data_IF_951686151596
#
_entry.id   IF_951686151596
#
_cell.length_a   1.000
_cell.length_b   1.000
_cell.length_c   1.000
_cell.angle_alpha   90.00
_cell.angle_beta   90.00
_cell.angle_gamma   90.00
#
_symmetry.space_group_name_H-M   'P 1'
#
loop_
_entity.id
_entity.type
_entity.pdbx_description
1 polymer ?
#
# COMPACT_ATOMS: atom_id res chain seq x y z
N UNK A 1 60.06 8.19 64.08
CA UNK A 1 59.75 9.25 63.51
C UNK A 1 59.25 8.09 61.91
N UNK A 2 58.02 8.04 62.06
CA UNK A 2 57.70 7.41 60.69
C UNK A 2 56.45 7.89 59.68
N UNK A 3 57.51 7.64 58.68
CA UNK A 3 56.87 8.34 56.82
C UNK A 3 55.79 7.53 56.80
N UNK A 4 54.40 8.12 57.01
CA UNK A 4 53.24 7.14 56.72
C UNK A 4 53.35 7.91 54.96
N UNK A 5 53.23 6.50 54.10
CA UNK A 5 53.17 6.67 52.68
C UNK A 5 51.76 6.56 52.44
N UNK A 6 50.61 7.49 51.58
CA UNK A 6 49.61 7.68 51.44
C UNK A 6 49.94 7.55 49.80
N UNK A 7 48.97 5.82 49.48
CA UNK A 7 48.98 5.41 48.21
C UNK A 7 47.12 5.94 47.79
N UNK A 8 47.81 6.95 46.57
CA UNK A 8 46.64 8.03 46.16
C UNK A 8 46.05 7.02 44.74
N UNK A 9 44.89 6.07 45.03
CA UNK A 9 44.42 5.34 43.76
C UNK A 9 44.18 6.00 42.93
N UNK A 10 44.06 6.17 41.83
CA UNK A 10 43.31 6.69 40.83
C UNK A 10 42.84 5.65 40.39
N UNK A 11 41.15 5.51 40.48
CA UNK A 11 40.37 5.35 39.59
C UNK A 11 40.23 5.87 37.88
N UNK A 12 40.26 5.28 37.18
CA UNK A 12 40.18 5.37 35.77
C UNK A 12 38.96 5.03 35.28
N UNK A 13 37.84 5.89 35.30
CA UNK A 13 36.46 6.03 35.05
C UNK A 13 36.55 6.21 33.32
N UNK A 14 36.44 5.11 32.93
CA UNK A 14 36.40 4.71 31.53
C UNK A 14 34.57 4.93 30.86
N UNK A 15 34.40 6.29 30.81
CA UNK A 15 33.27 6.07 30.24
C UNK A 15 33.16 5.58 28.65
N UNK A 16 32.24 4.42 28.36
CA UNK A 16 32.18 4.04 27.85
C UNK A 16 31.02 4.59 26.58
N UNK A 17 31.42 5.48 25.53
CA UNK A 17 30.63 6.22 24.56
C UNK A 17 29.92 5.35 24.12
N UNK A 18 29.10 4.30 24.40
CA UNK A 18 28.23 4.00 23.35
C UNK A 18 27.92 4.97 22.13
N UNK A 19 28.45 5.02 21.02
CA UNK A 19 28.14 5.12 19.81
C UNK A 19 26.59 4.60 19.29
N UNK A 20 25.87 5.48 19.64
CA UNK A 20 24.49 5.31 18.74
C UNK A 20 24.57 5.06 17.68
N UNK A 21 24.37 3.80 16.69
CA UNK A 21 24.16 3.96 15.15
C UNK A 21 23.28 4.94 14.90
N UNK A 22 24.01 6.08 14.47
CA UNK A 22 22.66 6.80 14.10
C UNK A 22 22.04 5.80 12.83
N UNK A 23 20.41 6.17 13.11
CA UNK A 23 19.74 5.52 12.48
C UNK A 23 19.68 6.05 10.60
N UNK A 24 19.97 5.23 10.43
CA UNK A 24 19.87 5.25 8.92
C UNK A 24 18.59 5.68 7.57
N UNK A 25 17.89 6.53 7.46
CA UNK A 25 16.86 6.62 6.88
C UNK A 25 17.13 6.77 5.38
N UNK A 26 16.39 5.67 5.01
CA UNK A 26 16.21 5.84 3.21
C UNK A 26 14.90 6.37 2.20
N UNK A 27 14.50 7.30 2.02
CA UNK A 27 13.55 7.88 1.34
C UNK A 27 13.00 6.64 -0.32
N UNK A 28 11.99 6.05 -0.25
CA UNK A 28 11.53 5.25 -1.08
C UNK A 28 11.52 6.11 -2.22
N UNK A 29 11.94 6.01 -3.39
CA UNK A 29 11.76 6.83 -4.82
C UNK A 29 10.55 7.29 -4.91
N UNK A 30 10.07 8.33 -5.09
CA UNK A 30 8.80 9.16 -5.26
C UNK A 30 8.07 9.27 -3.81
N UNK A 31 8.64 8.70 -2.68
CA UNK A 31 8.02 8.30 -1.26
C UNK A 31 7.72 10.14 -0.79
N UNK A 32 7.78 10.75 -1.44
CA UNK A 32 7.60 12.36 -0.58
C UNK A 32 6.71 12.74 -1.73
N UNK A 33 5.99 11.81 -2.28
CA UNK A 33 4.64 12.65 -2.71
C UNK A 33 4.34 14.03 -3.75
N UNK A 34 5.65 14.51 -4.14
CA UNK A 34 5.84 15.56 -4.44
C UNK A 34 6.08 15.29 -6.00
N UNK A 35 6.28 13.99 -6.81
CA UNK A 35 5.90 14.02 -7.78
C UNK A 35 4.60 13.12 -8.85
N UNK A 36 4.46 13.43 -9.51
CA UNK A 36 3.21 13.37 -9.87
C UNK A 36 2.92 12.79 -11.67
N UNK A 37 2.26 11.66 -12.59
CA UNK A 37 1.97 11.61 -13.49
C UNK A 37 0.78 12.14 -13.12
N UNK A 38 -0.18 12.89 -14.49
CA UNK A 38 -1.76 12.81 -14.71
C UNK A 38 -2.20 12.51 -15.96
N UNK A 39 -2.85 11.95 -15.92
CA UNK A 39 -3.96 11.12 -17.48
C UNK A 39 -4.78 11.84 -17.44
N UNK A 40 -5.19 11.79 -18.34
CA UNK A 40 -6.16 12.37 -19.17
C UNK A 40 -7.67 11.41 -19.73
N UNK A 41 -8.31 10.68 -18.98
CA UNK A 41 -8.93 9.84 -20.02
C UNK A 41 -10.55 10.34 -20.18
N UNK A 42 -10.90 9.80 -21.47
CA UNK A 42 -12.59 10.73 -21.94
C UNK A 42 -12.87 9.05 -22.04
N UNK A 43 -14.19 9.43 -21.18
CA UNK A 43 -15.14 8.42 -20.79
C UNK A 43 -16.19 8.81 -21.81
N UNK A 44 -16.88 7.50 -22.21
CA UNK A 44 -17.56 7.18 -23.05
C UNK A 44 -19.17 8.28 -23.53
N UNK A 45 -19.22 8.23 -24.60
CA UNK A 45 -20.66 9.51 -24.48
C UNK A 45 -21.62 9.12 -23.91
N UNK A 46 -21.94 7.70 -23.93
CA UNK A 46 -23.03 6.97 -23.43
C UNK A 46 -23.35 6.88 -22.12
N UNK A 47 -21.99 7.64 -21.07
CA UNK A 47 -22.32 8.03 -20.02
C UNK A 47 -21.82 8.96 -19.37
N UNK A 48 -21.52 10.05 -20.14
CA UNK A 48 -21.92 11.58 -20.59
C UNK A 48 -20.30 12.23 -21.17
N UNK A 49 -19.79 11.42 -21.26
CA UNK A 49 -18.40 11.39 -22.83
C UNK A 49 -17.44 12.31 -21.93
N UNK A 50 -17.46 12.69 -20.29
CA UNK A 50 -16.50 13.45 -19.52
C UNK A 50 -14.74 13.23 -19.38
N UNK A 51 -14.26 14.41 -19.27
CA UNK A 51 -13.03 13.96 -19.18
C UNK A 51 -12.28 13.71 -17.80
N UNK A 52 -11.42 12.58 -17.30
CA UNK A 52 -11.24 12.88 -16.17
C UNK A 52 -9.61 12.69 -16.34
N UNK A 53 -9.59 13.06 -15.12
CA UNK A 53 -8.10 12.88 -14.60
C UNK A 53 -7.82 12.06 -13.35
N UNK A 54 -6.75 10.80 -13.81
CA UNK A 54 -5.93 10.23 -12.94
C UNK A 54 -4.65 10.51 -12.81
N UNK A 55 -4.50 9.94 -11.29
CA UNK A 55 -3.10 10.79 -10.82
C UNK A 55 -2.79 9.33 -10.66
N UNK A 56 -0.98 9.37 -10.74
CA UNK A 56 -0.03 8.17 -10.21
C UNK A 56 1.26 8.74 -9.88
N UNK A 57 1.28 8.09 -9.34
CA UNK A 57 3.04 8.62 -8.15
C UNK A 57 3.96 8.04 -9.43
N UNK A 58 4.61 9.40 -9.78
CA UNK A 58 5.84 9.37 -9.95
C UNK A 58 6.42 10.24 -11.01
N UNK A 59 7.28 10.31 -12.24
CA UNK A 59 7.74 11.39 -12.37
C UNK A 59 7.02 12.67 -13.35
N UNK A 60 7.10 13.83 -12.81
CA UNK A 60 6.14 14.83 -13.58
C UNK A 60 5.82 14.35 -15.11
N UNK A 61 4.58 14.30 -15.28
CA UNK A 61 4.02 13.89 -16.76
C UNK A 61 3.05 14.02 -17.20
N UNK A 62 2.55 14.64 -18.20
CA UNK A 62 0.97 14.25 -18.35
C UNK A 62 0.72 13.13 -19.59
N UNK A 63 0.08 12.78 -19.56
CA UNK A 63 -0.69 11.92 -20.72
C UNK A 63 -2.19 11.95 -20.76
N UNK A 64 -2.72 11.63 -21.99
CA UNK A 64 -3.71 11.98 -22.59
C UNK A 64 -4.18 10.84 -23.64
N UNK A 65 -5.70 10.80 -23.64
CA UNK A 65 -5.62 9.38 -24.13
C UNK A 65 -5.98 8.39 -23.58
N UNK A 66 -7.34 7.54 -23.93
CA UNK A 66 -7.42 6.12 -23.45
C UNK A 66 -6.63 4.95 -23.43
N UNK A 67 -4.84 5.21 -23.35
CA UNK A 67 -3.91 4.11 -22.90
C UNK A 67 -4.39 4.08 -21.62
N UNK A 68 -3.98 2.32 -21.95
CA UNK A 68 -3.37 1.91 -20.49
C UNK A 68 -2.32 1.97 -20.37
N UNK A 69 -2.34 2.30 -18.91
CA UNK A 69 -1.22 2.63 -18.22
C UNK A 69 -0.52 1.48 -17.45
N UNK A 70 0.61 1.70 -17.20
CA UNK A 70 2.16 0.73 -16.88
C UNK A 70 3.30 1.71 -16.67
N UNK A 71 3.50 1.35 -15.23
CA UNK A 71 4.57 2.57 -14.80
C UNK A 71 5.51 2.63 -15.81
N UNK A 72 5.54 2.35 -16.60
CA UNK A 72 6.57 2.53 -17.80
C UNK A 72 7.68 4.14 -17.52
N UNK A 73 7.43 4.83 -16.51
CA UNK A 73 8.27 6.09 -16.29
C UNK A 73 9.10 5.78 -14.98
N UNK A 74 9.14 4.28 -14.51
CA UNK A 74 10.43 3.83 -13.53
C UNK A 74 9.51 4.23 -12.39
N UNK A 75 8.67 4.52 -11.77
CA UNK A 75 7.87 4.59 -10.58
C UNK A 75 7.96 2.86 -10.25
N UNK A 76 8.26 3.42 -9.08
CA UNK A 76 7.63 1.59 -8.32
C UNK A 76 6.52 1.52 -8.01
N UNK A 77 5.91 2.87 -7.83
CA UNK A 77 4.27 2.78 -7.03
C UNK A 77 3.02 2.43 -8.11
N UNK A 78 2.03 1.92 -7.94
CA UNK A 78 0.98 2.24 -8.78
C UNK A 78 0.15 2.22 -7.60
N UNK A 79 -1.57 2.74 -8.06
CA UNK A 79 -2.50 3.18 -8.02
C UNK A 79 -3.68 2.25 -8.21
N UNK A 80 -5.15 2.71 -6.93
CA UNK A 80 -6.01 1.73 -7.85
C UNK A 80 -6.92 2.65 -8.03
N UNK A 81 -6.62 3.74 -9.10
CA UNK A 81 -6.78 4.69 -10.55
C UNK A 81 -6.81 3.85 -11.50
N UNK A 82 -7.82 3.60 -12.35
CA UNK A 82 -7.67 2.85 -13.31
C UNK A 82 -8.54 3.46 -14.02
N UNK A 83 -8.49 3.10 -15.97
CA UNK A 83 -9.04 2.81 -16.51
C UNK A 83 -10.14 1.92 -16.99
N UNK A 84 -11.30 1.68 -16.80
CA UNK A 84 -12.09 0.08 -17.10
C UNK A 84 -12.81 0.16 -18.89
N UNK A 85 -12.90 -0.83 -19.18
CA UNK A 85 -13.26 -0.97 -20.51
C UNK A 85 -14.10 -2.52 -20.73
N UNK A 86 -15.22 -1.92 -20.26
CA UNK A 86 -16.45 -2.57 -20.15
C UNK A 86 -17.56 -2.99 -21.49
N UNK A 87 -17.72 -3.99 -22.02
CA UNK A 87 -18.84 -4.17 -23.13
C UNK A 87 -18.44 -2.36 -24.34
N UNK A 88 -16.86 -2.30 -24.24
CA UNK A 88 -17.00 -1.03 -25.32
C UNK A 88 -17.10 0.10 -24.64
N UNK A 89 -17.57 -0.07 -23.23
CA UNK A 89 -17.77 1.65 -22.49
C UNK A 89 -16.06 1.93 -21.97
N UNK A 90 -16.11 2.73 -21.91
CA UNK A 90 -14.66 3.11 -21.10
C UNK A 90 -15.40 4.25 -19.97
N UNK A 91 -14.37 3.86 -18.82
CA UNK A 91 -14.88 4.50 -17.44
C UNK A 91 -13.54 4.40 -16.59
N UNK A 92 -13.61 5.40 -15.92
CA UNK A 92 -12.62 5.69 -14.81
C UNK A 92 -12.48 5.24 -13.29
N UNK A 93 -11.60 5.00 -12.51
CA UNK A 93 -12.24 5.21 -11.48
C UNK A 93 -11.04 5.92 -10.44
N UNK A 94 -11.27 6.50 -9.98
CA UNK A 94 -10.36 7.87 -9.53
C UNK A 94 -10.11 7.47 -7.55
N UNK A 95 -9.60 7.29 -7.44
CA UNK A 95 -9.59 7.14 -6.00
C UNK A 95 -8.36 7.36 -4.95
N UNK A 96 -7.09 7.54 -5.74
CA UNK A 96 -5.85 8.32 -5.16
C UNK A 96 -5.67 9.54 -5.95
N UNK A 97 -5.34 11.07 -4.91
CA UNK A 97 -5.47 11.99 -5.50
C UNK A 97 -3.99 12.39 -5.12
N UNK A 98 -3.71 13.08 -6.14
CA UNK A 98 -2.96 14.83 -5.63
C UNK A 98 -3.12 15.52 -4.98
N UNK A 99 -2.91 15.58 -3.48
CA UNK A 99 -3.13 16.96 -2.45
C UNK A 99 -2.05 17.96 -2.03
N UNK A 100 -2.56 19.22 -1.84
CA UNK A 100 -1.88 20.08 -1.66
C UNK A 100 -1.33 19.77 -0.08
N UNK A 101 -0.29 19.78 0.48
CA UNK A 101 0.27 19.97 1.90
C UNK A 101 1.73 20.68 1.64
N UNK A 102 1.60 21.76 2.93
CA UNK A 102 2.80 22.64 2.99
C UNK A 102 2.58 23.47 1.59
N UNK A 103 4.09 23.29 1.48
CA UNK A 103 4.76 23.65 0.31
C UNK A 103 4.83 22.73 -1.25
N UNK A 104 4.72 21.42 -0.58
CA UNK A 104 4.15 20.14 -1.66
C UNK A 104 2.43 19.55 -1.26
N UNK A 105 2.90 18.43 -1.84
CA UNK A 105 1.98 17.19 -1.73
C UNK A 105 2.08 16.51 -1.32
N UNK A 106 0.27 15.26 -1.29
CA UNK A 106 0.68 14.33 -0.59
C UNK A 106 -0.47 13.29 -1.65
N UNK A 107 -0.29 11.76 -1.04
CA UNK A 107 -1.40 11.19 -1.59
C UNK A 107 -2.54 11.08 -0.80
N UNK A 108 -3.46 11.33 -1.12
CA UNK A 108 -5.21 11.25 -0.22
C UNK A 108 -5.82 9.76 -1.16
N UNK A 109 -5.62 8.95 -0.52
CA UNK A 109 -6.54 7.58 -0.69
C UNK A 109 -7.79 7.99 -0.22
N UNK A 110 -9.15 7.57 -1.06
CA UNK A 110 -10.49 7.43 -0.64
C UNK A 110 -11.09 6.28 -0.90
N UNK A 111 -12.05 6.37 0.38
CA UNK A 111 -13.39 4.61 -0.15
C UNK A 111 -14.25 5.38 -0.65
N UNK A 112 -15.23 5.58 -1.57
CA UNK A 112 -16.21 5.49 -2.26
C UNK A 112 -17.20 4.69 -3.28
N UNK A 113 -17.99 4.91 -3.33
CA UNK A 113 -19.11 4.38 -4.50
C UNK A 113 -19.16 4.85 -5.88
N UNK A 114 -18.25 3.95 -6.45
CA UNK A 114 -18.19 4.24 -8.04
C UNK A 114 -19.48 3.64 -8.80
N UNK A 115 -20.14 4.99 -9.42
CA UNK A 115 -21.39 4.29 -10.29
C UNK A 115 -21.36 4.69 -11.96
N UNK A 116 -21.88 3.79 -12.39
CA UNK A 116 -22.16 3.52 -13.85
C UNK A 116 -23.91 2.87 -14.31
N UNK A 117 -23.96 4.31 -15.10
CA UNK A 117 -25.36 3.93 -15.01
C UNK A 117 -25.94 4.45 -16.44
N UNK A 118 -26.53 3.48 -17.25
CA UNK A 118 -26.65 4.24 -18.62
C UNK A 118 -28.05 3.57 -19.05
N UNK A 119 -29.16 4.11 -18.97
CA UNK A 119 -30.69 3.99 -19.46
C UNK A 119 -30.89 2.50 -20.08
N UNK A 120 -31.52 1.99 -19.23
CA UNK A 120 -32.10 0.59 -19.67
C UNK A 120 -31.28 -0.61 -19.81
N UNK A 121 -29.72 -0.18 -20.03
CA UNK A 121 -28.93 -1.08 -20.39
C UNK A 121 -27.77 -1.66 -19.19
N UNK A 122 -26.81 -0.49 -18.31
CA UNK A 122 -26.41 -1.07 -17.08
C UNK A 122 -26.87 0.04 -16.08
N UNK A 123 -26.48 -0.99 -14.76
CA UNK A 123 -26.68 -0.40 -13.49
C UNK A 123 -25.61 -0.66 -12.42
N UNK A 124 -24.28 -0.72 -12.62
CA UNK A 124 -23.33 -1.09 -11.83
C UNK A 124 -22.98 0.15 -10.57
N UNK A 125 -22.93 -0.40 -9.38
CA UNK A 125 -22.39 0.36 -8.05
C UNK A 125 -20.73 -0.51 -7.33
N UNK A 126 -19.94 0.39 -7.68
CA UNK A 126 -19.14 -0.70 -6.97
C UNK A 126 -18.23 0.24 -6.05
N UNK A 127 -18.06 -0.81 -4.89
CA UNK A 127 -17.40 0.10 -3.94
C UNK A 127 -15.67 -0.07 -4.11
N UNK A 128 -15.21 1.51 -4.31
CA UNK A 128 -13.45 1.56 -4.70
C UNK A 128 -12.84 2.17 -3.64
N UNK A 129 -12.17 1.64 -2.96
CA UNK A 129 -11.13 2.07 -1.90
C UNK A 129 -9.84 2.49 -2.23
N UNK A 130 -9.37 3.69 -2.11
CA UNK A 130 -8.20 4.05 -2.42
C UNK A 130 -6.97 3.15 -2.07
N UNK A 131 -5.74 2.94 -2.83
CA UNK A 131 -5.09 2.15 -2.49
C UNK A 131 -3.45 2.45 -3.14
N UNK A 132 -2.18 2.83 -2.59
CA UNK A 132 -1.43 2.80 -3.15
C UNK A 132 -0.23 1.83 -2.88
N UNK A 133 0.41 1.44 -3.65
CA UNK A 133 0.92 0.26 -3.37
C UNK A 133 2.71 -0.08 -4.01
N UNK A 134 3.56 -0.37 -4.24
CA UNK A 134 4.68 -0.42 -4.12
C UNK A 134 4.51 -1.95 -5.67
N UNK A 135 3.97 -1.72 -7.27
CA UNK A 135 3.93 -2.60 -7.89
C UNK A 135 2.93 -1.57 -9.25
N UNK A 136 2.51 -2.22 -10.12
CA UNK A 136 1.94 -1.79 -10.94
C UNK A 136 0.31 -2.46 -10.94
N UNK A 137 -0.77 -1.62 -11.95
CA UNK A 137 -2.34 -1.80 -12.27
C UNK A 137 -1.92 -2.41 -13.56
N UNK A 138 -2.61 -4.05 -13.58
CA UNK A 138 -2.98 -4.38 -15.31
C UNK A 138 -4.44 -3.13 -15.95
N UNK A 139 -4.43 -2.65 -16.54
CA UNK A 139 -4.99 -2.08 -17.08
C UNK A 139 -5.83 -2.54 -19.14
N UNK A 140 -6.24 -1.90 -19.34
CA UNK A 140 -8.04 -1.73 -18.65
C UNK A 140 -8.42 -3.08 -18.18
N UNK A 141 -8.97 -2.30 -16.97
CA UNK A 141 -10.13 -3.15 -16.17
C UNK A 141 -11.25 -3.59 -17.08
N UNK A 142 -11.60 -5.28 -17.07
CA UNK A 142 -11.94 -5.80 -18.50
C UNK A 142 -13.44 -6.14 -17.51
N UNK A 143 -13.78 -6.41 -15.98
CA UNK A 143 -14.52 -6.81 -15.07
C UNK A 143 -14.39 -6.73 -13.97
N UNK A 144 -15.45 -6.54 -13.05
CA UNK A 144 -15.60 -6.69 -11.24
C UNK A 144 -15.07 -8.24 -10.49
N UNK A 145 -14.97 -9.03 -11.75
CA UNK A 145 -14.99 -10.48 -10.89
C UNK A 145 -13.48 -10.29 -11.02
N UNK A 146 -12.98 -10.95 -8.87
CA UNK A 146 -11.62 -10.87 -9.01
C UNK A 146 -10.58 -9.73 -9.07
N UNK A 147 -11.17 -8.70 -8.14
CA UNK A 147 -10.76 -7.18 -8.73
C UNK A 147 -8.88 -7.03 -8.10
N UNK A 148 -8.93 -8.19 -7.85
CA UNK A 148 -7.30 -7.91 -7.03
C UNK A 148 -6.50 -8.91 -8.27
N UNK A 149 -6.90 -9.68 -9.12
CA UNK A 149 -6.39 -10.29 -10.17
C UNK A 149 -5.55 -9.32 -11.22
N UNK A 150 -6.02 -7.74 -11.53
CA UNK A 150 -5.40 -6.69 -11.58
C UNK A 150 -4.03 -5.71 -11.30
N UNK A 151 -3.74 -6.36 -10.09
CA UNK A 151 -2.49 -6.24 -8.91
C UNK A 151 -1.25 -6.55 -9.58
N UNK A 152 -0.28 -6.07 -9.83
CA UNK A 152 0.62 -6.66 -9.83
C UNK A 152 1.55 -6.36 -8.38
N UNK A 153 1.65 -6.61 -7.26
CA UNK A 153 1.73 -6.16 -5.96
C UNK A 153 3.22 -6.83 -5.99
N UNK A 154 4.28 -5.92 -5.39
CA UNK A 154 5.35 -6.15 -4.45
C UNK A 154 6.62 -6.06 -6.21
N UNK A 155 7.67 -5.15 -5.58
CA UNK A 155 8.73 -5.10 -6.40
C UNK A 155 10.01 -5.67 -5.60
N UNK A 156 10.85 -5.97 -6.54
CA UNK A 156 12.67 -6.61 -6.29
C UNK A 156 13.11 -5.99 -4.96
N UNK A 157 13.71 -6.75 -4.49
CA UNK A 157 14.19 -5.99 -2.65
C UNK A 157 14.68 -7.25 -1.78
N UNK A 158 15.54 -6.71 -1.91
CA UNK A 158 16.94 -7.20 -1.19
C UNK A 158 17.52 -7.08 0.72
N UNK A 159 16.94 -5.80 0.86
CA UNK A 159 17.76 -5.50 2.21
C UNK A 159 16.99 -5.70 3.15
N UNK A 160 17.46 -5.67 4.54
CA UNK A 160 16.57 -5.87 5.77
C UNK A 160 16.43 -4.76 6.57
N UNK A 161 15.50 -3.43 6.25
CA UNK A 161 15.02 -2.29 7.17
C UNK A 161 14.79 -2.48 8.41
N UNK A 162 14.70 -2.34 9.48
CA UNK A 162 14.12 -2.20 10.75
C UNK A 162 12.53 -1.97 10.80
N UNK A 163 12.55 -0.55 10.36
CA UNK A 163 11.11 -0.26 10.41
C UNK A 163 10.63 0.63 9.02
N UNK A 164 9.44 0.70 8.33
CA UNK A 164 8.75 1.70 7.59
C UNK A 164 8.53 2.93 8.66
N UNK A 165 9.33 4.39 8.08
CA UNK A 165 8.67 5.40 8.26
C UNK A 165 7.77 6.32 7.68
N UNK A 166 6.86 7.07 8.15
CA UNK A 166 5.67 7.74 6.87
C UNK A 166 5.25 9.00 7.50
N UNK A 167 4.58 9.74 7.13
CA UNK A 167 3.56 10.31 7.49
C UNK A 167 2.27 10.31 7.40
N UNK A 168 1.21 10.53 8.06
CA UNK A 168 0.15 9.82 7.73
C UNK A 168 -1.03 10.82 8.82
N UNK A 169 -2.18 11.23 7.53
CA UNK A 169 -3.51 11.37 7.91
C UNK A 169 -4.94 10.72 8.11
N UNK A 170 -5.74 10.59 9.28
CA UNK A 170 -6.88 9.66 8.49
C UNK A 170 -7.95 10.44 9.24
N UNK A 171 -9.63 10.03 8.00
CA UNK A 171 -10.63 10.42 8.44
C UNK A 171 -11.65 8.94 8.07
N UNK A 172 -12.28 8.70 9.70
CA UNK A 172 -12.83 7.63 9.73
C UNK A 172 -14.15 7.82 8.98
N UNK A 173 -15.06 7.35 8.25
CA UNK A 173 -16.36 7.25 7.60
C UNK A 173 -17.92 7.54 9.05
N UNK A 174 -17.50 7.28 9.70
CA UNK A 174 -17.79 6.74 11.47
C UNK A 174 -19.06 5.77 11.30
N UNK A 175 -18.95 5.10 10.03
CA UNK A 175 -19.49 3.75 10.16
C UNK A 175 -19.41 3.02 11.04
N UNK A 176 -20.37 1.84 11.74
CA UNK A 176 -20.34 1.09 12.42
C UNK A 176 -20.02 -0.42 11.62
N UNK A 177 -20.90 -0.46 10.28
CA UNK A 177 -19.96 -1.44 9.52
C UNK A 177 -20.33 -1.02 8.04
N UNK A 178 -19.30 -2.27 7.66
CA UNK A 178 -18.35 -1.94 6.15
C UNK A 178 -19.78 -2.10 5.27
N UNK A 179 -19.85 -1.99 3.82
CA UNK A 179 -20.62 -2.58 3.52
C UNK A 179 -19.78 -3.34 1.43
N UNK A 180 -20.25 -4.29 1.17
CA UNK A 180 -19.68 -5.34 -0.02
C UNK A 180 -20.69 -4.09 -1.26
N UNK A 181 -19.99 -4.32 -2.00
CA UNK A 181 -20.74 -3.32 -3.76
C UNK A 181 -19.92 -4.12 -4.35
N UNK A 182 -19.94 -5.36 -5.52
CA UNK A 182 -19.44 -5.71 -6.39
C UNK A 182 -20.13 -5.43 -7.98
N UNK A 183 -20.46 -4.41 -8.20
CA UNK A 183 -21.00 -4.02 -9.43
C UNK A 183 -22.44 -4.26 -9.60
N UNK A 184 -22.95 -5.65 -10.33
CA UNK A 184 -24.32 -6.23 -10.01
C UNK A 184 -24.70 -6.35 -8.95
N UNK A 185 -26.10 -6.13 -8.53
CA UNK A 185 -27.07 -6.63 -7.46
C UNK A 185 -26.93 -5.41 -6.46
N UNK A 186 -27.59 -5.59 -5.24
CA UNK A 186 -27.67 -4.99 -4.47
C UNK A 186 -26.07 -4.99 -3.10
N UNK A 187 -26.31 -4.29 -2.34
CA UNK A 187 -25.07 -4.16 -1.59
C UNK A 187 -25.57 -5.01 -0.10
N UNK A 188 -24.57 -5.28 0.90
CA UNK A 188 -24.65 -6.35 1.44
C UNK A 188 -24.06 -5.72 2.96
N UNK A 189 -24.54 -5.72 3.70
CA UNK A 189 -23.40 -5.83 5.13
C UNK A 189 -22.66 -6.17 5.60
N UNK A 190 -20.95 -6.09 5.53
CA UNK A 190 -20.23 -6.89 6.50
C UNK A 190 -20.09 -6.13 7.81
N UNK A 191 -19.76 -6.87 8.81
CA UNK A 191 -19.86 -6.62 9.86
C UNK A 191 -18.71 -5.72 10.29
N UNK A 192 -18.43 -4.85 11.53
CA UNK A 192 -17.49 -4.59 11.44
C UNK A 192 -16.95 -3.62 11.20
N UNK A 193 -16.16 -2.22 11.90
CA UNK A 193 -16.16 -0.96 11.74
C UNK A 193 -14.89 -1.21 10.41
N UNK A 194 -14.85 0.00 9.68
CA UNK A 194 -14.27 -0.01 8.41
C UNK A 194 -12.61 0.88 9.10
N UNK A 195 -11.76 0.08 8.52
CA UNK A 195 -9.92 0.48 9.03
C UNK A 195 -9.41 1.02 7.78
N UNK A 196 -8.29 1.81 7.94
CA UNK A 196 -7.22 2.13 6.94
C UNK A 196 -6.19 1.12 7.34
N UNK A 197 -5.01 0.68 6.35
CA UNK A 197 -4.21 -0.28 5.90
C UNK A 197 -2.78 0.26 6.02
N UNK A 198 -1.82 -0.03 6.86
CA UNK A 198 -0.67 0.30 5.82
C UNK A 198 -0.04 -1.22 6.33
N UNK A 199 0.57 -1.78 5.42
CA UNK A 199 1.09 -2.82 5.19
C UNK A 199 2.59 -3.23 4.37
N UNK A 200 3.54 -3.60 4.84
CA UNK A 200 4.94 -3.99 3.95
C UNK A 200 5.01 -5.26 4.87
N UNK A 201 5.47 -6.07 3.76
CA UNK A 201 5.64 -7.80 4.02
C UNK A 201 7.18 -7.48 2.85
N UNK A 202 7.71 -8.46 3.74
CA UNK A 202 9.10 -8.90 3.02
C UNK A 202 8.82 -10.26 2.74
N UNK A 203 9.07 -10.92 1.60
CA UNK A 203 9.09 -12.48 0.69
C UNK A 203 10.17 -12.33 0.32
N UNK A 204 10.36 -14.12 0.64
CA UNK A 204 11.02 -14.63 -0.19
C UNK A 204 10.34 -15.38 -1.19
N UNK A 205 10.15 -15.04 -2.53
CA UNK A 205 9.33 -15.50 -3.85
C UNK A 205 10.16 -16.54 -4.69
N UNK A 206 9.49 -17.44 -5.06
CA UNK A 206 9.72 -18.32 -5.99
C UNK A 206 8.87 -18.96 -7.24
N UNK A 207 9.20 -19.15 -8.44
CA UNK A 207 8.41 -19.16 -9.36
C UNK A 207 8.70 -20.45 -9.73
N UNK A 208 7.56 -21.33 -10.00
CA UNK A 208 7.77 -22.89 -10.55
C UNK A 208 7.90 -22.63 -12.39
N UNK A 209 8.69 -23.80 -12.92
CA UNK A 209 8.35 -23.67 -14.20
C UNK A 209 6.67 -23.88 -14.97
N UNK A 210 5.92 -23.58 -14.14
CA UNK A 210 4.35 -23.48 -14.66
C UNK A 210 4.04 -21.76 -14.65
N UNK A 211 4.82 -20.85 -13.40
CA UNK A 211 4.72 -19.40 -13.38
C UNK A 211 4.01 -19.58 -12.22
N UNK A 212 3.79 -20.36 -11.38
CA UNK A 212 2.89 -20.00 -9.86
C UNK A 212 4.21 -19.61 -9.01
N UNK A 213 3.69 -18.96 -8.20
CA UNK A 213 4.31 -17.93 -7.31
C UNK A 213 3.98 -18.01 -6.01
N UNK A 214 4.90 -19.05 -4.99
CA UNK A 214 4.88 -19.08 -3.58
C UNK A 214 6.03 -18.41 -3.36
N UNK A 215 5.63 -18.01 -1.53
CA UNK A 215 6.33 -17.38 -1.33
C UNK A 215 6.59 -17.66 0.33
N UNK A 216 7.78 -17.38 1.25
CA UNK A 216 7.99 -17.37 2.91
C UNK A 216 7.99 -16.29 2.85
N UNK A 217 7.09 -15.83 4.15
CA UNK A 217 7.17 -14.44 4.51
C UNK A 217 8.76 -14.26 5.62
N UNK A 218 9.28 -13.18 5.10
CA UNK A 218 10.46 -13.00 6.13
C UNK A 218 10.34 -11.99 7.09
N UNK A 219 9.64 -10.58 6.20
CA UNK A 219 9.43 -9.90 7.58
C UNK A 219 7.82 -9.39 7.24
N UNK A 220 7.40 -8.88 8.50
CA UNK A 220 6.14 -8.53 8.76
C UNK A 220 5.65 -6.59 9.24
N UNK A 221 4.88 -5.94 8.80
CA UNK A 221 4.34 -4.72 9.60
C UNK A 221 3.21 -4.90 8.95
N UNK A 222 2.23 -4.51 9.64
CA UNK A 222 0.89 -4.39 9.29
C UNK A 222 0.46 -3.32 11.17
N UNK A 223 -0.40 -2.33 10.12
CA UNK A 223 -1.26 -1.25 11.00
C UNK A 223 -2.11 -1.28 10.49
N UNK A 224 -3.43 -0.68 11.77
CA UNK A 224 -4.76 -0.77 11.64
C UNK A 224 -4.72 0.57 11.83
N UNK A 225 -6.07 1.73 10.88
CA UNK A 225 -6.56 3.10 11.88
C UNK A 225 -7.45 3.06 12.07
N UNK A 226 -8.25 2.93 12.74
CA UNK A 226 -10.05 3.25 13.09
C UNK A 226 -10.73 4.15 13.55
N UNK A 227 -9.74 5.04 13.83
CA UNK A 227 -10.69 6.09 14.64
C UNK A 227 -9.44 7.49 13.46
N UNK A 228 -10.52 8.87 13.47
CA UNK A 228 -9.78 9.92 12.92
C UNK A 228 -8.66 10.89 13.83
N UNK A 229 -7.20 10.87 12.91
CA UNK A 229 -6.79 12.06 13.42
C UNK A 229 -7.11 13.25 13.59
N UNK A 230 -6.73 13.92 14.25
CA UNK A 230 -6.87 15.56 14.38
C UNK A 230 -6.17 16.39 13.12
N UNK A 231 -4.90 15.79 13.71
CA UNK A 231 -3.99 16.53 12.51
C UNK A 231 -3.20 15.51 11.80
N UNK A 232 -1.74 15.78 10.97
CA UNK A 232 -1.11 14.77 10.51
C UNK A 232 -0.19 14.53 11.69
N UNK A 233 0.09 12.92 11.89
CA UNK A 233 1.02 12.29 12.40
C UNK A 233 2.26 11.92 11.40
N UNK A 234 3.27 13.43 11.57
CA UNK A 234 4.67 13.06 11.29
C UNK A 234 5.84 12.07 11.86
N UNK A 235 6.70 11.70 11.11
CA UNK A 235 7.34 10.22 11.34
C UNK A 235 6.92 9.08 11.96
N UNK A 236 5.28 8.83 11.38
CA UNK A 236 5.24 7.59 11.78
C UNK A 236 6.04 6.55 12.06
N UNK A 237 6.97 5.48 13.01
CA UNK A 237 8.22 4.63 12.43
C UNK A 237 7.13 3.43 13.13
N UNK A 238 7.01 2.38 12.21
CA UNK A 238 6.88 1.06 12.27
C UNK A 238 7.63 0.32 12.32
N UNK A 239 8.42 -1.01 13.31
CA UNK A 239 8.82 -1.37 13.23
C UNK A 239 8.66 -2.95 12.34
N UNK A 240 9.37 -3.72 11.98
CA UNK A 240 9.27 -4.80 11.04
C UNK A 240 9.73 -5.85 11.38
N UNK A 241 8.67 -6.62 11.93
CA UNK A 241 8.92 -8.13 12.75
C UNK A 241 9.47 -9.40 11.79
N UNK A 242 10.42 -9.53 11.89
CA UNK A 242 11.03 -10.77 11.60
C UNK A 242 11.06 -12.40 11.51
N UNK A 243 10.91 -13.14 10.80
CA UNK A 243 10.84 -14.46 11.13
C UNK A 243 9.37 -14.86 11.24
N UNK A 244 9.58 -16.21 11.74
CA UNK A 244 8.14 -16.65 12.38
C UNK A 244 7.83 -15.70 13.73
N UNK A 245 6.68 -14.41 13.28
CA UNK A 245 6.29 -13.61 14.40
C UNK A 245 5.14 -14.56 15.21
N UNK A 246 3.92 -15.92 15.28
CA UNK A 246 3.40 -16.28 15.71
C UNK A 246 3.57 -16.07 17.37
N UNK A 247 4.84 -16.29 17.85
CA UNK A 247 4.63 -15.93 19.37
C UNK A 247 5.01 -14.74 19.79
N UNK A 248 4.94 -13.52 18.53
CA UNK A 248 5.85 -12.25 19.23
C UNK A 248 4.09 -11.81 20.02
N UNK A 249 4.47 -10.71 20.89
CA UNK A 249 3.24 -10.00 21.85
C UNK A 249 2.71 -9.25 20.79
N UNK A 250 3.43 -8.73 19.73
CA UNK A 250 2.98 -8.07 18.66
C UNK A 250 2.37 -8.78 17.36
N UNK A 251 2.14 -10.00 17.49
CA UNK A 251 1.38 -10.63 16.43
C UNK A 251 -0.54 -10.20 16.25
N UNK A 252 -0.92 -10.00 15.18
CA UNK A 252 -2.18 -10.07 15.46
C UNK A 252 -2.75 -10.73 14.07
N UNK A 253 -3.69 -12.11 14.59
CA UNK A 253 -3.62 -13.01 13.62
C UNK A 253 -4.50 -12.71 12.28
N UNK A 254 -5.72 -11.58 12.79
CA UNK A 254 -6.79 -11.59 11.52
C UNK A 254 -5.81 -10.54 11.02
N UNK A 255 -4.82 -9.81 10.95
CA UNK A 255 -4.06 -9.02 10.05
C UNK A 255 -2.45 -9.55 9.49
N UNK A 256 -2.05 -10.39 10.26
CA UNK A 256 -0.80 -10.73 9.78
C UNK A 256 -0.45 -11.90 9.63
N UNK A 257 -1.75 -12.69 9.97
CA UNK A 257 -1.50 -13.99 9.23
C UNK A 257 -0.66 -13.95 7.70
N UNK A 258 0.15 -15.56 7.03
CA UNK A 258 0.22 -15.77 5.78
C UNK A 258 -1.11 -15.16 5.10
N UNK A 259 -1.23 -15.01 3.65
CA UNK A 259 -2.13 -14.41 2.67
C UNK A 259 -1.69 -15.15 1.55
N UNK A 260 -3.32 -15.45 0.54
CA UNK A 260 -3.19 -16.09 -0.49
C UNK A 260 -3.57 -15.08 -1.45
N UNK A 261 -4.19 -13.76 -1.44
CA UNK A 261 -5.02 -12.84 -2.01
C UNK A 261 -3.97 -11.98 -2.75
N UNK A 262 -2.97 -11.65 -2.45
CA UNK A 262 -1.49 -10.91 -3.63
C UNK A 262 -1.27 -11.70 -5.11
N UNK A 263 -1.91 -10.50 -5.56
CA UNK A 263 -1.45 -11.05 -7.13
C UNK A 263 -0.06 -10.77 -7.51
N UNK A 264 0.88 -11.26 -8.27
CA UNK A 264 2.11 -10.88 -8.79
C UNK A 264 2.27 -11.02 -10.30
N UNK A 265 3.11 -10.32 -11.25
CA UNK A 265 3.13 -11.19 -12.51
C UNK A 265 4.60 -12.14 -12.50
N UNK A 266 4.27 -12.94 -13.22
CA UNK A 266 5.21 -13.62 -13.68
C UNK A 266 6.08 -13.77 -14.39
N UNK A 267 6.90 -14.48 -15.30
CA UNK A 267 7.77 -14.17 -16.01
C UNK A 267 7.36 -14.48 -16.99
N UNK A 268 6.04 -15.17 -17.50
CA UNK A 268 5.27 -15.08 -18.57
C UNK A 268 4.05 -13.94 -19.11
N UNK A 269 4.53 -12.54 -17.75
CA UNK A 269 3.71 -11.70 -18.22
C UNK A 269 2.14 -11.69 -17.82
N UNK A 270 1.81 -12.82 -17.06
CA UNK A 270 0.32 -13.23 -16.49
C UNK A 270 0.38 -12.77 -15.05
N UNK A 271 -0.31 -11.68 -14.41
CA UNK A 271 -0.40 -12.06 -12.90
C UNK A 271 -0.92 -12.96 -12.13
N UNK A 272 -0.76 -13.76 -11.25
CA UNK A 272 -1.18 -14.81 -10.84
C UNK A 272 -0.88 -14.62 -9.43
N UNK A 273 -1.85 -15.60 -8.56
CA UNK A 273 -1.85 -15.95 -6.65
C UNK A 273 -0.64 -15.77 -6.60
N UNK A 274 0.13 -15.17 -5.15
CA UNK A 274 1.34 -15.29 -4.48
C UNK A 274 0.72 -16.12 -3.37
N UNK A 275 1.08 -17.18 -3.51
CA UNK A 275 1.06 -18.03 -2.09
C UNK A 275 1.77 -18.33 -1.38
N UNK A 276 1.52 -17.68 0.15
CA UNK A 276 2.64 -17.61 0.84
C UNK A 276 2.29 -19.15 1.90
N UNK A 277 3.79 -19.87 1.41
CA UNK A 277 3.62 -21.21 2.24
C UNK A 277 4.19 -21.28 3.19
N UNK A 278 4.49 -20.20 3.78
CA UNK A 278 5.00 -20.21 5.51
C UNK A 278 5.64 -19.09 5.74
N UNK A 279 6.73 -19.93 7.14
CA UNK A 279 7.37 -18.47 7.74
C UNK A 279 8.79 -18.84 7.25
N UNK A 280 9.77 -17.93 6.66
CA UNK A 280 11.54 -18.28 6.75
C UNK A 280 11.86 -17.87 7.92
N UNK A 281 13.23 -18.16 7.94
CA UNK A 281 14.10 -17.58 9.15
C UNK A 281 14.04 -16.02 9.59
N UNK A 282 14.78 -15.62 10.96
CA UNK A 282 14.58 -14.30 11.03
C UNK A 282 16.00 -13.53 10.54
N UNK A 283 16.52 -14.40 9.84
CA UNK A 283 17.90 -14.26 9.14
C UNK A 283 17.82 -13.88 7.76
N UNK A 284 16.89 -14.59 6.79
CA UNK A 284 16.71 -14.94 5.76
C UNK A 284 16.67 -13.32 4.77
N UNK A 285 17.32 -13.44 3.87
CA UNK A 285 17.09 -12.09 2.93
C UNK A 285 15.91 -12.72 2.04
N UNK A 286 14.89 -11.05 1.90
CA UNK A 286 13.63 -11.02 0.87
C UNK A 286 14.07 -11.13 -0.46
N UNK A 287 13.46 -11.25 -1.49
CA UNK A 287 13.67 -10.97 -2.78
C UNK A 287 12.87 -10.22 -3.14
N UNK A 288 11.69 -9.63 -2.60
CA UNK A 288 10.28 -9.21 -2.41
C UNK A 288 9.98 -8.41 -1.43
N UNK A 289 9.47 -6.85 -1.71
CA UNK A 289 8.55 -5.71 -0.59
C UNK A 289 7.44 -5.72 -1.53
N UNK A 290 6.23 -6.34 -0.58
CA UNK A 290 5.00 -5.57 -0.78
C UNK A 290 4.87 -3.94 -0.03
N UNK A 291 4.30 -3.65 -0.12
CA UNK A 291 4.23 -1.95 0.78
C UNK A 291 2.82 -1.88 -0.01
N UNK A 292 1.90 -1.55 0.75
CA UNK A 292 0.33 -1.05 0.64
C UNK A 292 0.22 0.10 1.84
N UNK A 293 -0.80 0.85 1.07
CA UNK A 293 -1.03 2.03 1.98
C UNK A 293 -3.07 2.04 1.89
N UNK A 294 -4.13 1.73 2.25
CA UNK A 294 -5.04 1.39 1.88
C UNK A 294 -6.34 2.08 2.87
N UNK A 295 -7.06 2.43 2.21
CA UNK A 295 -8.43 3.78 2.44
C UNK A 295 -9.29 2.78 3.33
N UNK A 296 -9.50 1.51 3.08
CA UNK A 296 -10.07 0.41 3.52
C UNK A 296 -9.72 -0.86 3.99
N UNK A 297 -10.01 -1.72 4.38
CA UNK A 297 -9.51 -3.12 4.33
C UNK A 297 -10.82 -3.99 4.47
N UNK A 298 -10.31 -5.24 4.59
CA UNK A 298 -11.70 -6.61 3.67
C UNK A 298 -11.39 -7.25 2.26
N UNK A 299 -10.55 -6.94 1.61
CA UNK A 299 -10.38 -6.74 0.17
C UNK A 299 -11.25 -5.94 -0.56
N UNK A 300 -11.38 -6.44 -1.96
CA UNK A 300 -12.06 -5.47 -3.13
C UNK A 300 -13.41 -5.52 -2.98
N UNK A 301 -13.77 -4.31 -3.22
CA UNK A 301 -15.77 -4.09 -3.09
C UNK A 301 -15.78 -3.89 -1.55
N UNK A 302 -15.08 -4.48 -0.60
CA UNK A 302 -15.50 -4.05 0.60
C UNK A 302 -15.04 -2.75 1.38
N UNK A 303 -15.89 -2.15 1.99
CA UNK A 303 -15.42 -0.69 2.78
C UNK A 303 -16.39 0.25 3.51
N UNK A 304 -16.15 1.36 3.81
CA UNK A 304 -16.90 2.12 4.00
C UNK A 304 -16.64 3.80 3.42
N UNK A 305 -18.01 3.76 2.80
CA UNK A 305 -17.69 5.27 1.92
C UNK A 305 -17.40 6.37 2.77
N UNK A 306 -16.40 7.25 2.70
CA UNK A 306 -16.15 8.71 3.44
C UNK A 306 -14.79 7.99 4.10
N UNK A 307 -14.26 6.67 4.08
CA UNK A 307 -13.21 6.74 4.61
C UNK A 307 -12.00 7.60 3.67
N UNK A 308 -10.91 8.06 4.60
CA UNK A 308 -10.14 9.03 3.77
C UNK A 308 -8.73 8.88 4.62
N UNK A 309 -7.69 8.34 4.26
CA UNK A 309 -5.88 8.41 4.45
C UNK A 309 -4.81 9.37 3.34
N UNK A 310 -4.57 9.70 4.22
CA UNK A 310 -3.49 10.41 3.31
C UNK A 310 -2.23 10.24 4.09
N UNK A 311 -1.27 10.06 2.69
CA UNK A 311 0.74 9.37 3.26
C UNK A 311 1.09 10.61 2.52
N UNK A 312 2.83 10.54 3.12
CA UNK A 312 3.42 11.44 2.75
C UNK A 312 4.32 10.40 3.08
N UNK A 313 5.95 11.40 3.28
CA UNK A 313 7.34 11.00 3.42
C UNK A 313 7.92 9.14 3.51
N UNK A 314 7.62 8.75 2.83
CA UNK A 314 7.35 7.31 2.91
C UNK A 314 9.20 6.57 2.83
N UNK A 315 9.69 6.01 4.18
CA UNK A 315 11.11 5.84 4.52
C UNK A 315 11.29 4.78 4.72
N UNK A 316 12.01 3.67 4.69
CA UNK A 316 12.39 3.20 5.06
C UNK A 316 13.68 3.51 6.23
N UNK A 317 13.80 2.35 7.35
CA UNK A 317 14.40 2.92 8.82
C UNK A 317 15.80 1.43 8.74
N UNK A 318 17.02 1.66 8.96
CA UNK A 318 18.09 0.72 9.10
C UNK A 318 19.17 0.48 9.97
#
# INVERSE_FOLDING_TARGET
>A
MGVKQIFMSFALLATLYQADAQEKTVMLKYGDMNSWVTRTIHESAIIGGNDKTLYEVGPNKHLDGNHAYRNLGGSPWGTSNVMAKVSGITKTNNCVYKEKRGNGYCARLETHIERVKVLGLVNINVLAAGSLFLGDMTEPITGTKNGEKYQNCGVPFTSRPKALRFDYKFKSSGEPDRIKLTGFGGSSVVKGKDKAVVMLLLQKRHEDAKGNITAKRVGTMVVTYDKSTKEWINGMTCKILYGDIRKSPEYVEETMKLRTIDYARNSKGVNVPVKETGWASDNETPTHMVLQFLSSHGGAYIGSPGNTLWVDNVKLVY
#
